data_IF_352133919752
#
_entry.id   IF_352133919752
#
_cell.length_a   1.000
_cell.length_b   1.000
_cell.length_c   1.000
_cell.angle_alpha   90.00
_cell.angle_beta   90.00
_cell.angle_gamma   90.00
#
_symmetry.space_group_name_H-M   'P 1'
#
loop_
_entity.id
_entity.type
_entity.pdbx_description
1 polymer ?
#
# COMPACT_ATOMS: atom_id res chain seq x y z
N UNK A 1 11.90 -13.22 -13.69
CA UNK A 1 11.54 -14.90 -12.59
C UNK A 1 9.71 -14.04 -12.17
N UNK A 2 8.77 -15.41 -12.79
CA UNK A 2 7.48 -15.49 -12.57
C UNK A 2 7.29 -16.33 -11.05
N UNK A 3 6.86 -15.70 -10.12
CA UNK A 3 6.63 -16.26 -8.96
C UNK A 3 5.30 -15.98 -8.05
N UNK A 4 4.48 -17.37 -7.41
CA UNK A 4 3.36 -16.56 -6.79
C UNK A 4 3.54 -16.66 -5.84
N UNK A 5 3.08 -15.92 -4.75
CA UNK A 5 3.41 -15.44 -3.60
C UNK A 5 2.32 -15.96 -2.81
N UNK A 6 2.28 -15.88 -1.38
CA UNK A 6 1.44 -16.07 0.07
C UNK A 6 0.91 -14.57 0.25
N UNK A 7 -0.15 -14.51 0.99
CA UNK A 7 -0.82 -13.36 1.48
C UNK A 7 0.36 -13.24 3.08
N UNK A 8 1.08 -14.11 3.52
CA UNK A 8 1.99 -14.01 3.98
C UNK A 8 3.15 -13.11 3.91
N UNK A 9 3.60 -12.78 2.50
CA UNK A 9 4.68 -12.35 2.20
C UNK A 9 4.07 -10.80 2.62
N UNK A 10 2.73 -10.44 2.27
CA UNK A 10 2.26 -9.26 1.56
C UNK A 10 2.25 -8.45 3.20
N UNK A 11 1.80 -9.21 3.95
CA UNK A 11 1.49 -8.69 5.51
C UNK A 11 3.45 -8.42 6.07
N UNK A 12 4.14 -9.43 5.90
CA UNK A 12 5.13 -9.09 6.22
C UNK A 12 5.68 -7.89 5.65
N UNK A 13 6.12 -7.31 4.38
CA UNK A 13 6.26 -6.08 3.88
C UNK A 13 5.69 -4.97 4.27
N UNK A 14 4.42 -5.07 4.89
CA UNK A 14 3.43 -3.80 5.52
C UNK A 14 3.80 -3.81 7.03
N UNK A 15 4.11 -4.71 7.25
CA UNK A 15 4.84 -4.55 9.40
C UNK A 15 6.08 -4.07 9.67
N UNK A 16 7.23 -4.60 8.29
CA UNK A 16 8.46 -4.43 8.72
C UNK A 16 9.31 -4.05 7.09
N UNK A 17 9.85 -3.43 7.44
CA UNK A 17 10.81 -3.18 6.42
C UNK A 17 11.84 -4.13 6.38
N UNK A 18 12.31 -4.77 5.25
CA UNK A 18 14.02 -6.13 5.33
C UNK A 18 14.13 -5.99 3.93
N UNK A 19 14.64 -7.38 4.10
CA UNK A 19 15.08 -8.03 2.72
C UNK A 19 13.80 -9.17 1.84
N UNK A 20 12.55 -8.93 2.79
CA UNK A 20 11.09 -9.32 1.94
C UNK A 20 10.57 -8.15 1.06
N UNK A 21 10.72 -7.03 1.23
CA UNK A 21 10.33 -5.77 0.38
C UNK A 21 11.73 -5.52 -0.66
N UNK A 22 12.76 -5.70 -0.62
CA UNK A 22 14.11 -6.08 -1.01
C UNK A 22 13.69 -7.35 -2.20
N UNK A 23 13.32 -8.49 -2.06
CA UNK A 23 13.21 -9.11 -2.73
C UNK A 23 11.65 -9.11 -3.69
N UNK A 24 10.84 -8.66 -3.02
CA UNK A 24 9.21 -8.51 -3.69
C UNK A 24 9.74 -7.19 -4.77
N UNK A 25 10.45 -6.24 -4.90
CA UNK A 25 10.18 -4.95 -5.42
C UNK A 25 11.56 -5.22 -6.17
N UNK A 26 12.36 -6.47 -6.71
CA UNK A 26 13.30 -6.30 -7.13
C UNK A 26 13.46 -6.35 -8.53
N UNK A 27 13.81 -5.53 -9.92
CA UNK A 27 13.17 -5.68 -11.18
C UNK A 27 13.31 -7.12 -12.01
N UNK A 28 13.86 -7.92 -11.67
CA UNK A 28 14.06 -8.70 -12.09
C UNK A 28 12.76 -10.48 -11.43
N UNK A 29 12.13 -10.11 -11.14
CA UNK A 29 11.10 -10.50 -10.21
C UNK A 29 9.39 -9.98 -10.38
N UNK A 30 8.64 -11.00 -11.24
CA UNK A 30 7.33 -10.85 -11.59
C UNK A 30 6.32 -11.17 -10.70
N UNK A 31 5.92 -10.48 -9.46
CA UNK A 31 4.96 -11.72 -8.49
C UNK A 31 3.34 -11.62 -8.85
N UNK A 32 2.50 -12.53 -8.32
CA UNK A 32 1.09 -12.89 -8.45
C UNK A 32 0.64 -13.36 -7.29
N UNK A 33 -0.35 -13.31 -6.98
CA UNK A 33 -1.05 -13.70 -5.98
C UNK A 33 -2.32 -14.39 -6.47
N UNK A 34 -3.28 -15.30 -5.65
CA UNK A 34 -4.51 -15.35 -5.98
C UNK A 34 -5.34 -14.67 -5.18
N UNK A 35 -6.47 -14.96 -5.76
CA UNK A 35 -7.94 -13.67 -5.14
C UNK A 35 -8.12 -14.31 -3.93
N UNK A 36 -7.16 -15.27 -2.92
CA UNK A 36 -7.68 -15.63 -1.93
C UNK A 36 -7.21 -14.43 -1.11
N UNK A 37 -5.91 -13.89 -1.31
CA UNK A 37 -5.19 -12.80 -0.84
C UNK A 37 -6.44 -12.03 0.17
N UNK A 38 -7.68 -11.23 -0.61
CA UNK A 38 -8.50 -10.85 0.02
C UNK A 38 -9.26 -11.17 0.96
N UNK A 39 -9.35 -12.87 1.07
CA UNK A 39 -10.27 -12.89 2.29
C UNK A 39 -9.13 -13.36 3.53
N UNK A 40 -7.89 -13.52 3.41
CA UNK A 40 -6.94 -13.25 4.16
C UNK A 40 -6.85 -11.74 4.86
N UNK A 41 -6.51 -10.89 4.23
CA UNK A 41 -6.86 -9.24 4.25
C UNK A 41 -7.93 -9.07 5.28
N UNK A 42 -9.21 -9.77 4.90
CA UNK A 42 -10.41 -9.39 5.73
C UNK A 42 -10.22 -10.43 7.15
N UNK A 43 -9.43 -11.49 7.42
CA UNK A 43 -9.34 -12.08 8.58
C UNK A 43 -8.41 -11.68 9.20
N UNK A 44 -7.62 -10.53 8.83
CA UNK A 44 -6.50 -9.77 9.30
C UNK A 44 -6.47 -8.58 9.39
N UNK A 45 -7.61 -8.11 9.23
CA UNK A 45 -8.03 -6.54 9.70
C UNK A 45 -7.40 -6.02 9.92
N UNK A 46 -7.72 -6.34 11.88
CA UNK A 46 -7.43 -5.86 12.74
C UNK A 46 -6.17 -6.04 13.15
N UNK A 47 -5.17 -7.23 13.03
CA UNK A 47 -4.06 -6.96 12.48
C UNK A 47 -3.12 -5.96 11.90
N UNK A 48 -3.24 -5.76 10.83
CA UNK A 48 -3.44 -4.74 10.02
C UNK A 48 -3.30 -3.32 10.35
N UNK A 49 -4.84 -2.80 11.16
CA UNK A 49 -5.00 -1.76 11.99
C UNK A 49 -4.20 -1.40 13.16
N UNK A 50 -3.84 -2.04 13.75
CA UNK A 50 -3.31 -2.44 14.88
C UNK A 50 -1.54 -1.63 14.76
N UNK A 51 -1.60 -1.95 13.36
CA UNK A 51 0.25 -1.78 13.20
C UNK A 51 0.01 -0.17 12.36
N UNK A 52 -0.90 0.36 11.47
CA UNK A 52 -0.99 1.56 11.20
C UNK A 52 -1.76 2.31 12.17
N UNK A 53 -0.85 2.66 12.73
CA UNK A 53 -1.06 3.73 14.26
C UNK A 53 -2.22 4.81 13.68
N UNK A 54 -3.42 5.03 14.19
CA UNK A 54 -4.44 5.15 13.58
C UNK A 54 -4.55 7.26 14.03
N UNK A 55 -3.69 7.51 14.67
CA UNK A 55 -4.14 9.27 15.37
C UNK A 55 -3.95 9.84 14.78
N UNK A 56 -2.48 9.80 13.52
CA UNK A 56 -2.45 10.92 12.76
C UNK A 56 -2.68 10.57 11.30
N UNK A 57 -3.16 9.79 11.17
CA UNK A 57 -4.03 9.53 9.55
C UNK A 57 -5.15 9.77 9.58
N UNK A 58 -5.87 9.18 10.51
CA UNK A 58 -7.64 9.38 10.89
C UNK A 58 -8.04 10.80 10.60
N UNK A 59 -6.87 11.95 10.97
CA UNK A 59 -7.36 12.89 11.10
C UNK A 59 -7.23 13.71 9.62
N UNK A 60 -6.54 13.29 8.76
CA UNK A 60 -6.44 13.41 7.31
C UNK A 60 -6.66 13.02 6.24
N UNK A 61 -7.89 11.79 6.70
CA UNK A 61 -8.98 11.75 5.77
C UNK A 61 -10.35 11.45 6.53
N UNK A 62 -11.17 12.14 5.43
CA UNK A 62 -12.68 11.79 5.99
C UNK A 62 -13.52 10.11 6.54
N UNK A 63 -12.82 9.23 5.66
CA UNK A 63 -13.08 7.79 5.57
C UNK A 63 -11.85 7.16 6.72
N UNK A 64 -11.96 6.65 7.47
CA UNK A 64 -11.29 5.76 8.08
C UNK A 64 -10.64 4.57 7.88
N UNK A 65 -11.19 3.79 6.80
CA UNK A 65 -10.69 3.27 5.73
C UNK A 65 -9.83 3.27 4.97
N UNK A 66 -9.56 4.56 4.25
CA UNK A 66 -8.37 5.51 3.87
C UNK A 66 -7.47 6.10 4.61
N UNK A 67 -8.03 5.93 6.03
CA UNK A 67 -6.60 6.37 6.89
C UNK A 67 -5.60 5.59 6.83
N UNK A 68 -6.00 4.09 6.88
CA UNK A 68 -5.05 2.85 6.76
C UNK A 68 -4.04 3.31 5.38
N UNK A 69 -4.24 3.69 4.62
CA UNK A 69 -3.50 3.81 3.48
C UNK A 69 -2.72 4.74 3.31
N UNK A 70 -2.75 6.19 4.01
CA UNK A 70 -2.25 7.23 3.84
C UNK A 70 -1.07 6.80 5.48
N UNK A 71 -1.45 5.62 6.63
CA UNK A 71 -0.72 5.72 7.44
C UNK A 71 0.32 4.77 6.58
N UNK A 72 0.67 4.11 5.63
CA UNK A 72 1.39 2.91 5.74
C UNK A 72 2.25 4.01 4.61
N UNK A 73 1.42 5.19 3.77
CA UNK A 73 2.70 6.07 3.33
C UNK A 73 3.70 6.95 3.92
N UNK A 74 2.58 7.49 5.00
CA UNK A 74 3.38 8.54 6.10
C UNK A 74 4.77 7.16 6.46
N UNK A 75 4.51 6.23 6.80
CA UNK A 75 5.33 4.90 8.02
C UNK A 75 6.28 4.98 6.77
N UNK A 76 6.17 4.53 5.80
CA UNK A 76 7.15 3.67 4.89
C UNK A 76 7.74 5.35 4.13
N UNK A 77 7.20 6.54 4.49
CA UNK A 77 7.75 7.45 3.05
C UNK A 77 7.20 7.25 1.86
N UNK A 78 6.21 6.71 1.23
CA UNK A 78 6.10 6.30 -0.24
C UNK A 78 4.96 7.49 -0.84
N UNK A 79 4.29 7.47 -2.03
CA UNK A 79 3.44 8.14 -2.53
C UNK A 79 2.40 7.49 -2.44
N UNK A 80 1.16 7.80 -2.44
CA UNK A 80 -0.23 6.95 -3.21
C UNK A 80 -0.27 7.11 -4.39
N UNK A 81 -1.08 5.97 -4.64
CA UNK A 81 -1.24 5.90 -6.23
C UNK A 81 -2.97 5.38 -6.26
N UNK A 82 -3.86 6.67 -6.26
CA UNK A 82 -5.23 6.33 -6.31
C UNK A 82 -5.66 7.38 -7.21
N UNK A 83 -7.01 6.82 -7.86
CA UNK A 83 -7.69 8.16 -8.76
C UNK A 83 -9.12 8.25 -7.69
N UNK A 84 -9.01 7.93 -6.61
CA UNK A 84 -10.30 8.67 -5.73
C UNK A 84 -9.52 10.10 -5.45
N UNK A 85 -10.30 10.72 -5.29
CA UNK A 85 -10.37 12.32 -4.91
C UNK A 85 -10.74 12.66 -2.76
N UNK A 86 -11.12 10.97 -2.26
CA UNK A 86 -10.87 11.08 -0.90
C UNK A 86 -9.87 11.68 -0.47
N UNK A 87 -8.61 11.34 -0.57
CA UNK A 87 -7.07 11.76 -0.48
C UNK A 87 -6.37 13.02 -0.91
N UNK A 88 -7.55 13.54 -1.87
CA UNK A 88 -7.56 15.23 -1.87
C UNK A 88 -7.05 16.44 -1.23
N UNK A 89 -7.69 16.08 0.08
CA UNK A 89 -7.96 17.30 1.00
C UNK A 89 -6.93 17.22 2.22
N UNK A 90 -5.43 16.44 2.01
CA UNK A 90 -4.28 16.35 2.65
C UNK A 90 -3.05 16.58 2.00
N UNK A 91 -2.07 17.39 2.41
CA UNK A 91 -0.34 17.35 1.34
C UNK A 91 0.33 16.84 1.88
N UNK A 92 0.14 15.82 3.11
CA UNK A 92 1.37 15.14 3.65
C UNK A 92 1.89 14.16 2.72
N UNK A 93 0.62 13.43 2.51
CA UNK A 93 1.09 12.32 1.13
C UNK A 93 1.22 12.61 -0.27
N UNK A 94 1.69 12.44 -1.14
CA UNK A 94 2.04 12.67 -2.84
C UNK A 94 0.55 11.65 -2.78
N UNK A 95 -0.05 11.57 -3.25
CA UNK A 95 -1.16 11.71 -4.50
C UNK A 95 -0.78 11.02 -6.00
N UNK A 96 -0.90 10.50 -6.74
CA UNK A 96 -0.76 10.07 -8.09
C UNK A 96 -1.66 9.72 -8.77
N UNK A 97 -2.58 9.91 -9.77
CA UNK A 97 -3.44 9.73 -10.39
C UNK A 97 -2.53 8.47 -11.59
N UNK A 98 -3.45 7.79 -12.30
CA UNK A 98 -3.51 6.64 -12.88
C UNK A 98 -2.35 7.50 -14.49
N UNK A 99 -3.20 9.14 -14.84
CA UNK A 99 -2.31 9.58 -15.90
C UNK A 99 -1.13 10.12 -15.38
N UNK A 100 -1.10 10.54 -14.29
CA UNK A 100 -0.02 11.08 -13.63
C UNK A 100 1.02 10.35 -13.41
N UNK A 101 1.05 8.71 -13.11
CA UNK A 101 2.04 7.77 -12.84
C UNK A 101 2.53 7.17 -14.25
N UNK A 102 1.27 7.27 -15.66
CA UNK A 102 1.45 6.66 -16.88
C UNK A 102 2.84 7.94 -17.15
N UNK A 103 2.20 8.92 -17.05
CA UNK A 103 3.61 10.29 -17.17
C UNK A 103 4.55 10.37 -16.34
N UNK A 104 4.63 9.90 -15.40
CA UNK A 104 5.85 10.24 -14.31
C UNK A 104 6.51 8.60 -15.22
N UNK A 105 6.14 7.87 -15.42
CA UNK A 105 6.87 6.43 -15.20
C UNK A 105 7.28 6.50 -16.57
N UNK A 106 6.87 6.92 -17.35
CA UNK A 106 7.43 7.36 -19.14
C UNK A 106 6.45 6.05 -19.74
N UNK A 107 5.29 5.66 -19.68
CA UNK A 107 4.85 4.46 -19.89
C UNK A 107 4.08 5.06 -21.04
N UNK A 108 4.10 4.36 -22.64
CA UNK A 108 3.45 4.86 -23.61
C UNK A 108 2.28 3.91 -23.48
#
# INVERSE_FOLDING_TARGET
MEIVIDANILFAIMIKSGITERILLADNLHTYAPEYIFLEFKKHRNAILRITSREESEALVPDKDDAAYLAVCIAKRMPLWSNDNHFAHQDKVKVFTTQELIKYLGIE
#
